data_IF_306391965490
#
_entry.id   IF_306391965490
#
_cell.length_a   1.000
_cell.length_b   1.000
_cell.length_c   1.000
_cell.angle_alpha   90.00
_cell.angle_beta   90.00
_cell.angle_gamma   90.00
#
_symmetry.space_group_name_H-M   'P 1'
#
loop_
_entity.id
_entity.type
_entity.pdbx_description
1 polymer ?
#
# COMPACT_ATOMS: atom_id res chain seq x y z
N UNK A 1 -5.23 13.96 18.42
CA UNK A 1 -4.48 13.11 17.78
C UNK A 1 -3.39 13.05 16.86
N UNK A 2 -2.82 12.00 17.86
CA UNK A 2 -0.83 12.59 17.10
C UNK A 2 -0.66 11.70 16.04
N UNK A 3 -1.22 12.89 14.85
CA UNK A 3 -0.49 12.62 13.52
C UNK A 3 0.72 12.86 14.03
N UNK A 4 1.31 11.60 13.83
CA UNK A 4 2.43 11.43 13.17
C UNK A 4 3.74 12.37 12.55
N UNK A 5 4.13 13.08 13.36
CA UNK A 5 4.78 14.31 13.05
C UNK A 5 5.85 14.38 11.93
N UNK A 6 6.70 12.91 11.94
CA UNK A 6 7.31 12.55 11.34
C UNK A 6 7.06 12.52 10.10
N UNK A 7 7.80 13.71 8.99
CA UNK A 7 7.49 13.51 7.64
C UNK A 7 7.49 13.06 6.91
N UNK A 8 8.42 11.88 6.71
CA UNK A 8 8.29 10.23 5.91
C UNK A 8 7.09 9.34 5.93
N UNK A 9 6.65 9.48 7.01
CA UNK A 9 5.86 8.60 7.63
C UNK A 9 4.64 9.04 7.46
N UNK A 10 4.58 10.25 7.00
CA UNK A 10 3.02 11.25 6.97
C UNK A 10 3.22 10.57 5.04
N UNK A 11 4.20 11.05 4.35
CA UNK A 11 4.28 11.09 3.31
C UNK A 11 4.28 9.61 2.43
N UNK A 12 4.38 8.57 3.24
CA UNK A 12 4.42 7.12 3.52
C UNK A 12 2.54 7.06 3.25
N UNK A 13 2.13 7.69 4.45
CA UNK A 13 0.41 7.08 4.29
C UNK A 13 -0.45 7.78 3.08
N UNK A 14 0.47 9.16 2.86
CA UNK A 14 -0.21 9.50 1.53
C UNK A 14 0.15 8.58 0.19
N UNK A 15 1.49 8.34 -0.17
CA UNK A 15 1.61 7.33 -0.69
C UNK A 15 0.30 5.72 -1.15
N UNK A 16 0.52 5.26 -0.05
CA UNK A 16 -0.68 4.23 0.64
C UNK A 16 -1.35 4.70 -0.09
N UNK A 17 -1.96 5.66 0.37
CA UNK A 17 -3.50 6.22 0.14
C UNK A 17 -4.21 6.16 -1.63
N UNK A 18 -2.96 6.73 -2.04
CA UNK A 18 -2.81 7.43 -3.42
C UNK A 18 -3.17 5.76 -4.47
N UNK A 19 -2.16 5.06 -3.88
CA UNK A 19 -1.76 3.77 -5.17
C UNK A 19 -2.75 3.44 -4.75
N UNK A 20 -3.18 3.15 -3.55
CA UNK A 20 -4.57 2.07 -3.24
C UNK A 20 -5.70 2.78 -4.34
N UNK A 21 -5.89 3.81 -4.27
CA UNK A 21 -7.00 4.03 -4.88
C UNK A 21 -7.04 4.33 -6.16
N UNK A 22 -5.52 4.14 -6.60
CA UNK A 22 -5.29 4.14 -8.14
C UNK A 22 -5.73 2.90 -8.83
N UNK A 23 -5.25 1.92 -7.83
CA UNK A 23 -5.18 0.76 -8.49
C UNK A 23 -7.09 0.09 -8.42
N UNK A 24 -7.46 0.90 -7.28
CA UNK A 24 -9.19 0.40 -7.51
C UNK A 24 -9.89 0.91 -7.72
N UNK A 25 -9.26 2.62 -8.84
CA UNK A 25 -10.13 3.19 -9.84
C UNK A 25 -9.82 2.20 -11.12
N UNK A 26 -10.98 2.70 -11.90
CA UNK A 26 -11.01 1.19 -12.90
C UNK A 26 -10.50 -0.13 -13.29
N UNK A 27 -11.53 -0.20 -14.07
CA UNK A 27 -11.73 -1.83 -14.31
C UNK A 27 -10.07 -2.52 -14.66
N UNK A 28 -9.40 -2.41 -15.65
CA UNK A 28 -8.44 -2.97 -16.11
C UNK A 28 -7.40 -3.18 -15.19
N UNK A 29 -7.02 -1.90 -14.57
CA UNK A 29 -6.08 -2.17 -13.01
C UNK A 29 -6.24 -3.20 -11.61
N UNK A 30 -8.06 -2.71 -11.48
CA UNK A 30 -8.54 -3.86 -10.62
C UNK A 30 -8.18 -5.17 -11.09
N UNK A 31 -8.33 -5.89 -12.71
CA UNK A 31 -8.13 -7.25 -12.53
C UNK A 31 -6.42 -7.49 -13.67
N UNK A 32 -5.58 -6.43 -13.31
CA UNK A 32 -4.16 -6.66 -13.31
C UNK A 32 -3.88 -7.28 -11.60
N UNK A 33 -4.46 -6.20 -11.04
CA UNK A 33 -4.17 -6.81 -9.62
C UNK A 33 -4.79 -8.31 -9.26
N UNK A 34 -5.65 -8.26 -9.52
CA UNK A 34 -6.59 -9.96 -9.02
C UNK A 34 -5.66 -10.49 -10.08
N UNK A 35 -4.89 -10.94 -11.07
CA UNK A 35 -4.54 -11.51 -12.22
C UNK A 35 -3.20 -11.73 -11.20
N UNK A 36 -2.42 -11.14 -10.99
CA UNK A 36 -1.08 -11.32 -9.70
C UNK A 36 -1.67 -11.49 -8.88
N UNK A 37 -2.70 -11.73 -7.75
CA UNK A 37 -2.44 -12.44 -6.53
C UNK A 37 -2.49 -13.90 -6.58
N UNK A 38 -1.38 -14.27 -5.74
CA UNK A 38 -1.14 -15.43 -5.89
C UNK A 38 -2.77 -16.41 -5.18
N UNK A 39 -2.85 -17.66 -5.65
CA UNK A 39 -3.98 -18.82 -5.18
C UNK A 39 -3.98 -18.99 -3.92
N UNK A 40 -2.87 -19.32 -3.11
CA UNK A 40 -2.63 -19.64 -1.78
C UNK A 40 -2.40 -17.92 -0.74
N UNK A 41 -2.73 -16.65 -1.82
CA UNK A 41 -3.23 -15.59 -0.54
C UNK A 41 -3.72 -15.50 0.36
N UNK A 42 -4.09 -14.95 1.52
CA UNK A 42 -5.47 -15.06 2.56
C UNK A 42 -6.22 -13.63 2.24
N UNK A 43 -5.11 -12.47 1.67
CA UNK A 43 -5.32 -11.50 1.67
C UNK A 43 -5.63 -10.96 0.05
N UNK A 44 -6.63 -10.46 -0.40
CA UNK A 44 -6.78 -10.65 -2.09
C UNK A 44 -7.47 -9.38 -2.58
N UNK A 45 -7.68 -8.23 -1.19
CA UNK A 45 -8.57 -6.59 -1.78
C UNK A 45 -7.35 -5.86 -0.75
N UNK A 46 -7.17 -4.57 -1.62
CA UNK A 46 -6.52 -3.48 -0.86
C UNK A 46 -7.69 -2.75 0.11
N UNK A 47 -7.24 -2.15 0.93
CA UNK A 47 -7.95 -1.50 1.84
C UNK A 47 -7.70 -0.51 1.88
N UNK A 48 -8.78 1.00 1.95
CA UNK A 48 -8.48 2.10 1.66
C UNK A 48 -7.87 2.49 3.02
N UNK A 49 -6.85 3.53 2.76
CA UNK A 49 -6.61 3.87 4.69
C UNK A 49 -7.95 4.59 5.11
N UNK A 50 -8.09 3.93 6.38
CA UNK A 50 -9.24 5.06 7.46
C UNK A 50 -8.46 6.20 8.29
N UNK A 51 -8.59 7.26 8.09
CA UNK A 51 -8.10 8.35 8.57
C UNK A 51 -8.63 8.34 10.06
N UNK A 52 -9.53 8.18 10.67
CA UNK A 52 -9.86 7.86 12.55
C UNK A 52 -9.70 6.86 13.26
N UNK A 53 -9.71 5.98 12.25
CA UNK A 53 -9.40 4.58 13.49
C UNK A 53 -8.18 3.83 13.03
N UNK A 54 -7.40 4.27 14.31
CA UNK A 54 -5.96 3.76 14.39
C UNK A 54 -5.76 1.80 13.84
N UNK A 55 -6.78 1.29 14.76
CA UNK A 55 -6.88 -0.15 14.74
C UNK A 55 -7.16 -0.69 13.02
N UNK A 56 -7.69 0.18 12.27
CA UNK A 56 -7.73 -0.25 11.33
C UNK A 56 -6.88 0.38 10.20
N UNK A 57 -6.33 1.32 10.89
CA UNK A 57 -5.22 1.61 10.05
C UNK A 57 -3.98 0.74 10.49
N UNK A 58 -3.73 0.19 11.21
CA UNK A 58 -2.86 -0.87 11.55
C UNK A 58 -2.47 -2.35 10.99
N UNK A 59 -4.09 -2.76 10.42
CA UNK A 59 -4.50 -3.73 9.85
C UNK A 59 -3.72 -3.16 8.24
N UNK A 60 -4.86 -2.19 7.60
CA UNK A 60 -4.28 -1.90 6.07
C UNK A 60 -2.88 -1.22 5.79
N UNK A 61 -1.96 -1.21 6.93
CA UNK A 61 -0.60 -1.28 6.90
C UNK A 61 -0.25 -2.73 6.68
N UNK A 62 -0.46 -3.22 7.29
CA UNK A 62 -0.33 -5.18 7.38
C UNK A 62 -0.59 -5.63 5.89
N UNK A 63 -1.77 -5.64 5.82
CA UNK A 63 -2.06 -5.96 4.29
C UNK A 63 -1.47 -5.51 3.15
N UNK A 64 -1.47 -4.07 3.22
CA UNK A 64 -0.70 -3.35 2.19
C UNK A 64 0.73 -4.07 1.60
N UNK A 65 1.27 -4.51 3.15
CA UNK A 65 2.75 -4.68 3.26
C UNK A 65 2.96 -6.34 2.82
N UNK A 66 1.63 -7.03 2.91
CA UNK A 66 1.55 -8.72 2.61
C UNK A 66 0.91 -8.82 0.64
N UNK A 67 0.32 -7.37 0.18
CA UNK A 67 0.07 -7.08 -0.67
C UNK A 67 1.61 -6.50 -1.86
N UNK A 68 2.76 -5.95 -1.18
CA UNK A 68 3.24 -4.96 -2.10
C UNK A 68 4.15 -5.97 -2.95
N UNK A 69 4.45 -7.20 -3.25
CA UNK A 69 4.96 -7.45 -4.25
C UNK A 69 3.81 -8.07 -5.35
N UNK A 70 2.61 -7.82 -5.05
CA UNK A 70 1.55 -7.86 -6.11
C UNK A 70 1.33 -6.48 -6.90
N UNK A 71 1.17 -5.70 -5.93
CA UNK A 71 1.40 -3.95 -5.91
C UNK A 71 2.14 -3.72 -7.04
N UNK A 72 3.54 -3.91 -6.91
CA UNK A 72 4.81 -4.31 -7.30
C UNK A 72 4.58 -4.49 -9.04
N UNK A 73 4.36 -5.63 -9.02
CA UNK A 73 3.99 -6.29 -10.69
C UNK A 73 2.77 -5.88 -11.02
N UNK A 74 1.70 -5.45 -10.13
CA UNK A 74 0.46 -4.96 -11.21
C UNK A 74 0.91 -3.66 -11.28
N UNK A 75 1.59 -2.48 -10.94
CA UNK A 75 1.83 -1.06 -11.62
C UNK A 75 3.07 -1.39 -12.78
N UNK A 76 3.84 -2.31 -12.82
CA UNK A 76 4.81 -2.77 -13.97
C UNK A 76 3.97 -3.41 -15.52
N UNK A 77 3.08 -3.87 -14.77
CA UNK A 77 2.22 -4.58 -15.51
C UNK A 77 1.11 -3.44 -16.51
N UNK A 78 0.95 -2.35 -15.78
CA UNK A 78 0.31 -1.18 -16.43
C UNK A 78 0.90 -0.28 -16.50
N UNK A 79 2.07 0.36 -16.61
CA UNK A 79 3.29 1.43 -16.99
C UNK A 79 2.95 1.43 -18.14
N UNK A 80 2.69 0.35 -18.99
CA UNK A 80 2.83 0.56 -20.81
C UNK A 80 1.35 1.02 -21.18
N UNK A 81 0.47 1.19 -20.12
CA UNK A 81 -0.73 1.55 -20.33
C UNK A 81 -1.29 3.06 -20.28
N UNK A 82 -0.47 3.35 -18.62
CA UNK A 82 -0.64 4.63 -17.59
C UNK A 82 0.80 4.95 -17.53
N UNK A 83 1.48 6.17 -18.03
CA UNK A 83 2.42 6.77 -17.33
C UNK A 83 1.95 6.94 -16.13
N UNK A 84 1.33 7.49 -15.13
CA UNK A 84 0.92 7.50 -13.61
C UNK A 84 1.30 6.46 -13.00
N UNK A 85 1.30 5.27 -13.14
CA UNK A 85 1.56 3.95 -12.66
C UNK A 85 3.47 4.17 -12.43
N UNK A 86 4.18 4.27 -13.49
CA UNK A 86 5.32 4.59 -13.68
C UNK A 86 6.05 5.36 -12.79
N UNK A 87 5.26 6.54 -12.24
CA UNK A 87 5.36 7.77 -11.24
C UNK A 87 4.73 6.74 -10.02
N UNK A 88 3.59 6.22 -9.54
CA UNK A 88 3.55 5.71 -8.74
C UNK A 88 4.52 4.44 -8.25
N UNK A 89 5.10 3.43 -9.27
CA UNK A 89 6.17 2.58 -8.84
C UNK A 89 7.31 3.13 -7.98
N UNK A 90 7.62 4.09 -9.22
CA UNK A 90 9.15 4.67 -8.78
C UNK A 90 9.16 5.46 -6.98
N UNK A 91 7.99 6.30 -7.01
CA UNK A 91 7.34 6.15 -5.47
C UNK A 91 7.62 5.59 -4.31
N UNK A 92 7.20 4.17 -4.56
CA UNK A 92 7.15 3.27 -4.02
C UNK A 92 8.28 2.11 -3.68
N UNK A 93 9.01 2.38 -4.40
CA UNK A 93 10.39 1.74 -4.17
C UNK A 93 11.49 2.85 -4.19
N UNK A 94 11.39 4.17 -3.42
CA UNK A 94 12.00 5.05 -2.94
C UNK A 94 12.92 4.08 -1.69
N UNK A 95 13.85 4.01 -1.37
CA UNK A 95 14.18 3.60 -0.02
C UNK A 95 13.44 4.09 1.45
N UNK A 96 13.14 5.61 1.28
CA UNK A 96 12.73 5.98 2.46
C UNK A 96 11.14 5.29 2.75
N UNK A 97 10.26 5.36 1.33
CA UNK A 97 8.77 4.75 1.84
C UNK A 97 8.97 3.50 2.26
N UNK A 98 10.14 2.57 1.61
CA UNK A 98 10.28 1.07 1.99
C UNK A 98 10.51 1.00 3.26
N UNK A 99 11.62 2.05 3.76
CA UNK A 99 12.13 1.91 5.39
C UNK A 99 10.97 2.29 6.95
N UNK A 100 10.26 3.40 5.73
CA UNK A 100 9.18 4.11 6.96
C UNK A 100 7.70 2.79 6.78
N UNK A 101 7.62 2.50 5.29
CA UNK A 101 6.28 1.17 5.20
C UNK A 101 6.54 -0.09 6.50
N UNK A 102 8.57 -0.22 6.20
CA UNK A 102 8.70 -1.21 7.31
C UNK A 102 8.70 -1.18 8.92
N UNK A 103 9.12 0.48 9.36
CA UNK A 103 8.89 1.06 10.80
C UNK A 103 7.38 0.79 10.89
N UNK A 104 6.27 1.05 10.15
CA UNK A 104 4.70 1.08 10.52
C UNK A 104 4.10 -0.23 10.31
N UNK A 105 5.11 -1.29 9.40
CA UNK A 105 4.52 -2.65 9.76
C UNK A 105 5.05 -2.73 11.72
N UNK A 106 6.06 -3.33 11.54
CA UNK A 106 6.62 -3.26 13.23
C UNK A 106 5.86 -2.48 13.88
N UNK A 107 5.37 -1.23 14.33
CA UNK A 107 4.59 -0.67 15.10
C UNK A 107 3.43 -1.34 14.87
N UNK A 108 3.05 -1.33 14.24
CA UNK A 108 1.28 -2.55 13.48
C UNK A 108 1.19 -3.70 14.07
N UNK A 109 2.36 -4.77 14.75
CA UNK A 109 2.43 -6.00 15.03
C UNK A 109 2.65 -5.98 16.36
N UNK A 110 3.55 -4.79 17.11
CA UNK A 110 3.54 -4.45 18.61
C UNK A 110 2.59 -4.29 19.62
N UNK A 111 1.61 -3.73 18.36
CA UNK A 111 0.50 -3.03 19.28
C UNK A 111 -1.06 -4.05 18.69
N UNK A 112 -1.07 -4.98 18.09
CA UNK A 112 -1.50 -5.83 17.98
C UNK A 112 -1.96 -7.06 19.07
N UNK A 113 -0.85 -7.00 19.44
CA UNK A 113 -0.12 -8.01 20.60
C UNK A 113 -0.92 -7.79 22.07
N UNK A 114 -1.43 -6.70 22.71
CA UNK A 114 -1.50 -5.79 23.57
C UNK A 114 -3.45 -5.77 23.70
#
# INVERSE_FOLDING_TARGET
MASCTLKSVKNTIGTIKTVTNYIKDGHIRRNAFKKNIPNDCTTHTLKTMCETRWVERHKNVTDFVKLFPVIVKTLEDITNVDNTAAIFLSAIQKSEFVVSLKIMEIFSIIFTYK
#
